data_IF_993509779748
#
_entry.id   IF_993509779748
#
_cell.length_a   1.000
_cell.length_b   1.000
_cell.length_c   1.000
_cell.angle_alpha   90.00
_cell.angle_beta   90.00
_cell.angle_gamma   90.00
#
_symmetry.space_group_name_H-M   'P 1'
#
loop_
_entity.id
_entity.type
_entity.pdbx_description
1 polymer ?
#
# COMPACT_ATOMS: atom_id res chain seq x y z
N UNK A 1 -0.95 -9.20 -7.76
CA UNK A 1 -1.59 -7.49 -7.71
C UNK A 1 -2.69 -8.11 -6.40
N UNK A 2 -2.64 -6.86 -6.04
CA UNK A 2 -3.39 -6.31 -4.52
C UNK A 2 -4.33 -5.16 -5.00
N UNK A 3 -5.84 -5.36 -4.69
CA UNK A 3 -6.96 -4.08 -4.44
C UNK A 3 -7.26 -4.01 -2.98
N UNK A 4 -7.57 -3.02 -2.48
CA UNK A 4 -8.20 -2.53 -1.79
C UNK A 4 -9.18 -0.92 -1.74
N UNK A 5 -10.06 -0.70 -1.62
CA UNK A 5 -10.65 0.84 -1.69
C UNK A 5 -10.51 1.14 -2.78
N UNK A 6 -10.24 0.14 -3.90
CA UNK A 6 -9.49 1.04 -5.61
C UNK A 6 -8.34 1.17 -5.70
N UNK A 7 -7.31 1.13 -4.61
CA UNK A 7 -6.11 1.56 -4.49
C UNK A 7 -5.74 -0.08 -4.58
N UNK A 8 -4.50 -0.24 -5.93
CA UNK A 8 -4.22 -1.45 -5.83
C UNK A 8 -2.61 -1.44 -6.01
N UNK A 9 -2.03 -2.28 -5.55
CA UNK A 9 -0.62 -3.15 -5.42
C UNK A 9 0.01 -3.64 -6.19
N UNK A 10 1.49 -3.72 -6.14
CA UNK A 10 2.15 -4.85 -6.64
C UNK A 10 3.20 -5.48 -5.75
N UNK A 11 3.27 -6.44 -5.30
CA UNK A 11 4.23 -6.98 -4.40
C UNK A 11 5.63 -8.39 -5.11
N UNK A 12 6.39 -7.89 -4.27
CA UNK A 12 6.94 -9.24 -4.98
C UNK A 12 8.05 -9.73 -3.29
N UNK A 13 8.65 -10.98 -3.58
CA UNK A 13 9.16 -11.50 -2.78
C UNK A 13 10.52 -11.07 -3.25
N UNK A 14 11.51 -10.72 -1.67
CA UNK A 14 12.76 -10.57 -1.66
C UNK A 14 13.20 -11.50 -1.10
N UNK A 15 14.51 -12.65 -1.65
CA UNK A 15 14.68 -13.70 -1.46
C UNK A 15 15.85 -13.37 -0.25
N UNK A 16 16.48 -12.17 -0.56
CA UNK A 16 17.39 -11.42 0.69
C UNK A 16 17.14 -10.80 2.01
N UNK A 17 16.19 -10.70 1.66
CA UNK A 17 15.33 -9.58 3.20
C UNK A 17 14.11 -11.02 3.58
N UNK A 18 14.00 -12.05 3.09
CA UNK A 18 13.33 -12.91 3.33
C UNK A 18 11.60 -12.20 3.33
N UNK A 19 11.27 -11.39 2.86
CA UNK A 19 10.25 -10.49 3.06
C UNK A 19 9.32 -10.05 1.44
N UNK A 20 8.40 -9.98 1.55
CA UNK A 20 7.70 -9.12 0.72
C UNK A 20 7.54 -8.04 0.60
N UNK A 21 8.11 -7.46 -0.22
CA UNK A 21 7.90 -5.90 -0.39
C UNK A 21 6.72 -5.65 -1.92
N UNK A 22 6.11 -4.74 -1.54
CA UNK A 22 5.54 -3.70 -2.20
C UNK A 22 5.35 -2.51 -2.24
N UNK A 23 4.48 -2.04 -3.32
CA UNK A 23 4.09 -0.81 -3.53
C UNK A 23 2.82 -0.43 -4.36
N UNK A 24 1.90 1.37 -3.75
CA UNK A 24 0.55 1.01 -4.22
C UNK A 24 0.87 1.88 -5.69
N UNK A 25 0.23 1.28 -6.70
CA UNK A 25 0.17 2.14 -8.11
C UNK A 25 -0.77 2.58 -8.55
N UNK A 26 -0.70 3.73 -9.43
CA UNK A 26 -1.62 4.80 -9.83
C UNK A 26 -2.31 5.43 -8.63
N UNK A 27 -0.97 6.24 -8.08
CA UNK A 27 -1.37 7.33 -7.22
C UNK A 27 -0.43 8.52 -7.40
N UNK A 28 -0.44 9.66 -6.77
CA UNK A 28 0.51 10.08 -6.81
C UNK A 28 1.93 10.18 -5.83
N UNK A 29 1.09 9.92 -4.35
CA UNK A 29 2.23 9.49 -3.49
C UNK A 29 2.87 7.72 -3.33
N UNK A 30 3.73 7.72 -2.96
CA UNK A 30 4.58 6.45 -2.92
C UNK A 30 4.45 6.27 -1.38
N UNK A 31 2.72 5.22 -1.49
CA UNK A 31 2.66 3.72 -0.33
C UNK A 31 3.80 2.63 -0.54
N UNK A 32 4.43 2.28 -0.01
CA UNK A 32 4.89 1.18 0.28
C UNK A 32 4.91 0.24 0.95
N UNK A 33 4.47 -1.30 1.27
CA UNK A 33 4.25 -1.91 2.46
C UNK A 33 5.08 -3.27 2.41
N UNK A 34 5.63 -3.85 3.39
CA UNK A 34 6.37 -4.56 3.64
C UNK A 34 6.05 -6.24 4.31
N UNK A 35 5.76 -7.32 4.12
CA UNK A 35 5.38 -8.43 5.20
C UNK A 35 6.38 -9.69 5.43
N UNK A 36 6.47 -10.36 5.95
CA UNK A 36 7.53 -11.61 6.02
C UNK A 36 6.68 -12.61 5.76
N UNK A 37 5.47 -12.69 5.82
CA UNK A 37 4.71 -13.71 5.42
C UNK A 37 3.83 -13.53 4.57
N UNK A 38 3.41 -14.18 3.46
CA UNK A 38 2.44 -14.31 2.58
C UNK A 38 1.31 -13.71 2.73
N UNK A 39 0.48 -14.35 4.52
CA UNK A 39 -0.77 -14.17 4.64
C UNK A 39 -0.82 -12.89 5.47
N UNK A 40 -0.01 -12.16 5.62
CA UNK A 40 0.11 -10.69 6.18
C UNK A 40 0.12 -9.54 5.29
N UNK A 41 0.88 -9.92 4.18
CA UNK A 41 0.68 -9.06 2.59
C UNK A 41 -0.24 -7.91 2.52
N UNK A 42 -1.77 -8.69 2.91
CA UNK A 42 -2.82 -7.78 2.42
C UNK A 42 -3.28 -7.14 3.73
N UNK A 43 -2.52 -7.34 5.01
CA UNK A 43 -2.86 -6.88 6.51
C UNK A 43 -1.85 -5.56 5.94
N UNK A 44 -0.79 -6.07 6.03
CA UNK A 44 -0.03 -4.88 5.42
C UNK A 44 -0.26 -3.18 4.92
N UNK A 45 -0.63 -4.32 3.31
CA UNK A 45 -1.07 -3.34 2.55
C UNK A 45 -2.30 -2.44 2.59
N UNK A 46 -3.60 -3.08 3.36
CA UNK A 46 -4.87 -2.40 4.05
C UNK A 46 -4.21 -1.08 5.08
N UNK A 47 -4.15 -1.68 5.74
CA UNK A 47 -3.11 -0.47 6.96
C UNK A 47 -2.41 0.28 6.01
N UNK A 48 -1.46 0.13 5.46
CA UNK A 48 -0.66 1.10 4.87
C UNK A 48 -1.30 2.19 4.22
N UNK A 49 -2.80 1.75 3.39
CA UNK A 49 -3.92 2.40 2.71
C UNK A 49 -4.57 3.36 4.04
N UNK A 50 -4.84 3.15 5.18
CA UNK A 50 -5.63 3.71 5.58
C UNK A 50 -5.03 4.21 6.48
N UNK A 51 -3.86 4.55 6.64
CA UNK A 51 -2.80 5.42 6.78
C UNK A 51 -2.57 6.59 6.79
N UNK A 52 -2.53 6.15 5.03
CA UNK A 52 -2.50 7.33 4.26
C UNK A 52 -3.55 7.69 4.15
N UNK A 53 -4.86 7.38 4.23
CA UNK A 53 -5.97 8.04 4.02
C UNK A 53 -6.52 9.13 5.39
N UNK A 54 -6.07 8.53 6.74
CA UNK A 54 -5.63 9.07 7.68
C UNK A 54 -5.15 10.44 7.39
N UNK A 55 -3.71 10.09 7.40
CA UNK A 55 -2.70 11.53 6.99
C UNK A 55 -3.12 12.56 6.33
N UNK A 56 -4.01 12.22 5.07
CA UNK A 56 -4.98 13.12 4.46
C UNK A 56 -5.63 13.87 5.05
N UNK A 57 -6.74 13.05 6.03
CA UNK A 57 -7.63 13.30 6.68
C UNK A 57 -7.08 14.64 7.66
N UNK A 58 -6.12 13.96 8.48
CA UNK A 58 -5.55 15.24 9.40
C UNK A 58 -4.94 16.21 8.80
N UNK A 59 -4.27 16.32 7.45
CA UNK A 59 -3.75 17.89 6.93
C UNK A 59 -5.12 18.27 6.17
N UNK A 60 -6.10 18.14 6.07
CA UNK A 60 -7.40 18.46 5.61
C UNK A 60 -7.71 18.52 3.85
N UNK A 61 -6.79 17.92 3.56
CA UNK A 61 -6.57 17.42 1.86
C UNK A 61 -7.69 15.90 1.73
N UNK A 62 -8.06 15.96 -0.02
CA UNK A 62 -8.30 15.23 0.28
C UNK A 62 -7.51 14.33 -0.62
N UNK A 63 -7.39 13.04 -0.09
CA UNK A 63 -6.14 11.82 -0.59
C UNK A 63 -6.49 11.99 -2.01
N UNK A 64 -5.28 12.25 -2.33
CA UNK A 64 -4.82 12.34 -4.27
C UNK A 64 -5.69 10.87 -4.53
N UNK A 65 -6.84 10.93 -5.31
CA UNK A 65 -7.78 9.73 -6.31
C UNK A 65 -6.80 9.07 -7.00
N UNK A 66 -6.41 7.91 -6.79
CA UNK A 66 -6.26 6.91 -8.24
C UNK A 66 -6.13 7.47 -9.23
N UNK A 67 -5.54 7.68 -10.18
CA UNK A 67 -4.96 8.06 -11.51
C UNK A 67 -4.69 6.98 -12.58
N UNK A 68 -5.97 6.32 -13.18
CA UNK A 68 -5.32 5.09 -13.70
C UNK A 68 -5.67 5.16 -15.41
#
# INVERSE_FOLDING_TARGET
MIEYQGYKGTYEYIPKAKAFYGIVTGIKDVITFEARQADQVEAEFRESIEDYLQWCAELGERPCPPVF
#
